data_IF_905628203916
#
_entry.id   IF_905628203916
#
_cell.length_a   1.000
_cell.length_b   1.000
_cell.length_c   1.000
_cell.angle_alpha   90.00
_cell.angle_beta   90.00
_cell.angle_gamma   90.00
#
_symmetry.space_group_name_H-M   'P 1'
#
loop_
_entity.id
_entity.type
_entity.pdbx_description
1 polymer ?
#
# COMPACT_ATOMS: atom_id res chain seq x y z
N UNK A 1 55.04 -11.58 -17.15
CA UNK A 1 54.93 -10.47 -17.77
C UNK A 1 53.95 -9.66 -16.59
N UNK A 2 54.70 -8.38 -16.20
CA UNK A 2 54.51 -7.60 -15.48
C UNK A 2 53.74 -7.22 -14.84
N UNK A 3 52.87 -7.43 -13.36
CA UNK A 3 51.82 -6.82 -12.59
C UNK A 3 51.41 -5.61 -11.69
N UNK A 4 51.13 -4.47 -12.56
CA UNK A 4 51.54 -3.16 -11.98
C UNK A 4 50.20 -3.27 -10.92
N UNK A 5 50.20 -2.86 -9.55
CA UNK A 5 49.77 -2.49 -8.57
C UNK A 5 49.84 -1.07 -8.62
N UNK A 6 48.49 -0.26 -9.24
CA UNK A 6 48.53 0.78 -8.35
C UNK A 6 47.52 1.54 -7.75
N UNK A 7 48.39 1.42 -6.34
CA UNK A 7 47.75 2.27 -5.24
C UNK A 7 47.43 3.92 -4.87
N UNK A 8 46.17 3.84 -5.17
CA UNK A 8 45.75 5.55 -4.80
C UNK A 8 44.92 5.64 -3.45
N UNK A 9 45.46 5.99 -2.76
CA UNK A 9 44.72 6.78 -1.87
C UNK A 9 44.22 8.61 -1.91
N UNK A 10 43.21 8.17 -1.61
CA UNK A 10 42.47 9.27 -1.46
C UNK A 10 41.34 9.87 -0.08
N UNK A 11 42.27 10.89 0.29
CA UNK A 11 42.13 11.40 1.75
C UNK A 11 40.81 12.32 1.55
N UNK A 12 39.53 11.95 2.24
CA UNK A 12 38.18 12.10 2.21
C UNK A 12 38.28 13.56 3.24
N UNK A 13 38.15 14.67 3.02
CA UNK A 13 37.85 16.27 4.06
C UNK A 13 36.25 15.91 4.66
N UNK A 14 36.56 15.45 6.13
CA UNK A 14 34.46 15.90 6.40
C UNK A 14 34.83 17.58 6.75
N UNK A 15 33.51 17.98 5.99
CA UNK A 15 32.64 19.14 6.44
C UNK A 15 31.55 19.18 7.09
N UNK A 16 31.47 19.31 8.50
CA UNK A 16 30.36 19.51 9.06
C UNK A 16 30.14 20.96 9.05
N UNK A 17 28.20 20.60 8.76
CA UNK A 17 27.48 22.27 8.40
C UNK A 17 26.30 21.93 9.15
N UNK A 18 26.58 22.32 10.82
CA UNK A 18 25.29 22.42 11.53
C UNK A 18 24.47 23.86 11.07
N UNK A 19 23.35 23.76 10.73
CA UNK A 19 21.91 24.46 10.44
C UNK A 19 21.07 24.48 11.32
N UNK A 20 21.16 25.47 12.55
CA UNK A 20 20.01 25.32 13.78
C UNK A 20 18.84 26.56 13.08
N UNK A 21 18.00 26.12 12.94
CA UNK A 21 16.68 26.99 12.52
C UNK A 21 15.60 26.97 13.78
N UNK A 22 15.66 27.32 14.56
CA UNK A 22 14.90 28.30 15.78
C UNK A 22 13.30 28.32 15.26
N UNK A 23 12.20 27.56 15.52
CA UNK A 23 10.93 27.98 15.20
C UNK A 23 10.13 28.86 16.03
N UNK A 24 9.63 29.93 15.67
CA UNK A 24 9.36 30.83 16.56
C UNK A 24 7.44 30.22 16.65
N UNK A 25 6.95 30.06 18.13
CA UNK A 25 5.77 30.31 18.33
C UNK A 25 4.97 31.26 18.09
N UNK A 26 4.01 31.32 17.68
CA UNK A 26 3.29 32.40 17.31
C UNK A 26 1.56 31.89 18.09
N UNK A 27 1.70 31.70 19.09
CA UNK A 27 0.07 31.19 19.73
C UNK A 27 -0.49 33.11 19.82
N UNK A 28 -1.97 32.57 19.19
CA UNK A 28 -3.01 33.75 19.57
C UNK A 28 -4.29 32.62 19.95
N UNK A 29 -4.84 33.24 21.09
CA UNK A 29 -6.43 32.76 21.22
C UNK A 29 -7.44 33.23 20.39
N UNK A 30 -8.40 32.95 19.82
CA UNK A 30 -9.31 33.88 19.93
C UNK A 30 -10.83 32.64 20.46
N UNK A 31 -11.03 33.31 21.24
CA UNK A 31 -12.43 33.23 22.07
C UNK A 31 -13.57 33.65 21.35
N UNK A 32 -14.81 33.49 20.90
CA UNK A 32 -15.80 34.16 20.73
C UNK A 32 -17.23 32.71 20.75
N UNK A 33 -17.59 33.12 22.31
CA UNK A 33 -18.37 32.52 23.03
C UNK A 33 -19.99 32.88 22.60
N UNK A 34 -20.85 31.88 22.94
CA UNK A 34 -22.29 32.15 22.72
C UNK A 34 -22.81 31.68 21.53
N UNK A 35 -24.29 31.21 21.33
CA UNK A 35 -25.23 31.29 22.25
C UNK A 35 -25.83 29.90 22.10
N UNK A 36 -26.64 29.11 22.95
CA UNK A 36 -28.10 27.94 22.89
C UNK A 36 -29.13 28.39 22.70
N UNK A 37 -29.99 27.42 21.82
CA UNK A 37 -30.95 27.31 22.15
C UNK A 37 -31.88 25.98 21.27
N UNK A 38 -31.82 24.69 21.79
CA UNK A 38 -33.14 24.44 22.27
C UNK A 38 -34.51 24.47 21.03
N UNK A 39 -34.51 23.19 20.54
CA UNK A 39 -35.89 22.72 19.77
C UNK A 39 -35.70 21.57 19.71
N UNK A 40 -37.32 20.93 21.11
CA UNK A 40 -37.40 19.70 21.13
C UNK A 40 -38.81 19.17 19.52
N UNK A 41 -38.99 17.79 20.12
CA UNK A 41 -40.42 17.07 19.94
C UNK A 41 -40.73 17.06 17.66
N UNK A 42 -40.52 16.03 17.22
CA UNK A 42 -41.93 14.97 17.69
C UNK A 42 -41.69 14.00 16.62
N UNK A 43 -41.68 12.92 16.87
CA UNK A 43 -41.89 11.69 15.61
C UNK A 43 -43.20 11.43 15.88
N UNK A 44 -43.80 10.72 14.38
CA UNK A 44 -44.30 9.68 14.77
C UNK A 44 -44.20 8.20 13.60
N UNK A 45 -44.21 7.30 14.15
CA UNK A 45 -44.11 5.63 13.12
C UNK A 45 -44.97 6.14 11.90
N UNK A 46 -44.96 5.42 11.02
CA UNK A 46 -45.78 4.50 10.17
C UNK A 46 -44.75 3.69 9.65
N UNK A 47 -44.91 1.45 10.14
CA UNK A 47 -44.83 0.42 9.88
C UNK A 47 -45.32 0.62 7.95
N UNK A 48 -44.53 -0.11 7.20
CA UNK A 48 -45.02 -0.87 6.28
C UNK A 48 -43.99 -1.99 5.92
N UNK A 49 -44.00 -2.82 6.22
CA UNK A 49 -43.58 -4.38 5.15
C UNK A 49 -43.79 -4.61 3.88
N UNK A 50 -42.98 -4.42 3.77
CA UNK A 50 -42.98 -5.42 2.04
C UNK A 50 -41.67 -6.62 1.76
N UNK A 51 -41.91 -8.02 1.95
CA UNK A 51 -41.16 -9.09 1.72
C UNK A 51 -42.04 -9.05 0.00
N UNK A 52 -40.51 -9.01 -0.42
CA UNK A 52 -40.78 -9.79 -1.89
C UNK A 52 -39.67 -10.18 -1.90
N UNK A 53 -39.30 -11.65 -2.43
CA UNK A 53 -38.45 -12.46 -2.94
C UNK A 53 -39.06 -12.54 -4.07
N UNK A 54 -36.86 -12.32 -4.85
CA UNK A 54 -37.14 -12.16 -6.26
C UNK A 54 -35.68 -13.23 -6.66
N UNK A 55 -35.64 -13.77 -6.98
CA UNK A 55 -34.45 -14.78 -7.65
C UNK A 55 -33.23 -14.42 -8.08
N UNK A 56 -32.45 -14.97 -7.60
CA UNK A 56 -31.03 -15.42 -8.40
C UNK A 56 -30.83 -15.23 -10.10
N UNK A 57 -30.66 -14.04 -10.48
CA UNK A 57 -30.06 -13.73 -11.86
C UNK A 57 -28.46 -13.25 -11.18
N UNK A 58 -27.63 -14.38 -12.01
CA UNK A 58 -26.56 -14.44 -12.22
C UNK A 58 -25.97 -13.30 -13.59
N UNK A 59 -26.16 -11.66 -13.04
CA UNK A 59 -25.70 -10.88 -13.51
C UNK A 59 -24.07 -10.43 -13.43
N UNK A 60 -23.14 -10.94 -14.55
CA UNK A 60 -22.13 -9.98 -14.56
C UNK A 60 -22.20 -8.56 -14.22
N UNK A 61 -22.37 -8.42 -12.85
CA UNK A 61 -21.91 -7.33 -12.30
C UNK A 61 -20.39 -6.19 -12.84
N UNK A 62 -20.83 -5.89 -13.89
CA UNK A 62 -19.69 -4.55 -13.81
C UNK A 62 -19.05 -3.91 -12.66
N UNK A 63 -18.48 -4.53 -12.12
CA UNK A 63 -18.16 -3.99 -10.14
C UNK A 63 -17.14 -2.60 -10.92
N UNK A 64 -17.90 -1.56 -10.76
CA UNK A 64 -16.99 -0.24 -10.68
C UNK A 64 -15.99 -0.46 -9.66
N UNK A 65 -14.39 -0.14 -10.65
CA UNK A 65 -13.44 -0.88 -9.39
C UNK A 65 -13.31 0.42 -8.71
N UNK A 66 -12.86 0.25 -7.18
CA UNK A 66 -13.00 1.30 -6.15
C UNK A 66 -11.96 2.19 -6.64
N UNK A 67 -11.68 3.57 -6.99
CA UNK A 67 -10.93 4.70 -7.46
C UNK A 67 -9.96 5.01 -6.54
N UNK A 68 -10.29 4.20 -5.63
CA UNK A 68 -8.80 4.65 -4.49
C UNK A 68 -8.67 3.05 -3.38
N UNK A 69 -9.01 2.28 -3.98
CA UNK A 69 -8.56 0.85 -3.24
C UNK A 69 -7.85 0.00 -4.69
N UNK A 70 -6.91 -0.89 -4.01
CA UNK A 70 -6.11 -2.19 -4.84
C UNK A 70 -7.55 -3.17 -5.23
N UNK A 71 -7.24 -3.64 -6.81
CA UNK A 71 -8.49 -4.43 -7.14
C UNK A 71 -8.14 -5.58 -6.11
N UNK A 72 -9.58 -5.82 -6.81
CA UNK A 72 -9.83 -7.44 -5.91
C UNK A 72 -9.24 -9.09 -5.96
N UNK A 73 -8.70 -9.03 -7.48
CA UNK A 73 -8.00 -10.23 -7.67
C UNK A 73 -6.77 -9.77 -7.59
N UNK A 74 -6.43 -9.11 -6.96
CA UNK A 74 -4.62 -8.85 -6.61
C UNK A 74 -4.81 -8.87 -5.36
N UNK A 75 -5.79 -8.74 -3.98
CA UNK A 75 -5.80 -9.45 -2.61
C UNK A 75 -5.32 -10.12 -2.30
N UNK A 76 -5.13 -10.72 -1.20
CA UNK A 76 -4.81 -11.84 -0.64
C UNK A 76 -3.66 -12.11 -0.14
N UNK A 77 -3.05 -13.58 -0.08
CA UNK A 77 -1.36 -13.87 -0.02
C UNK A 77 -0.57 -14.65 -0.72
N UNK A 78 0.08 -14.00 -1.03
CA UNK A 78 1.13 -13.75 -2.24
C UNK A 78 2.34 -14.65 -1.89
N UNK A 79 3.07 -15.88 -1.91
CA UNK A 79 4.60 -16.25 -1.56
C UNK A 79 5.32 -16.27 -2.54
N UNK A 80 6.59 -16.11 -2.41
CA UNK A 80 7.63 -15.89 -3.72
C UNK A 80 8.06 -17.83 -3.84
N UNK A 81 8.03 -18.70 -2.77
CA UNK A 81 8.35 -19.64 -2.77
C UNK A 81 6.82 -20.68 -1.60
N UNK A 82 6.51 -22.08 -2.24
CA UNK A 82 5.51 -22.93 -1.57
C UNK A 82 5.50 -22.71 0.01
N UNK A 83 7.15 -22.27 0.75
CA UNK A 83 6.91 -22.20 2.19
C UNK A 83 6.64 -20.89 2.42
N UNK A 84 6.50 -19.81 1.96
CA UNK A 84 6.25 -18.63 2.26
C UNK A 84 4.70 -18.85 2.53
N UNK A 85 4.03 -19.63 1.97
CA UNK A 85 2.43 -19.79 2.21
C UNK A 85 1.74 -20.63 3.32
N UNK A 86 3.19 -21.82 3.70
CA UNK A 86 2.70 -22.63 4.87
C UNK A 86 3.78 -22.79 5.58
N UNK A 87 4.81 -21.69 6.12
CA UNK A 87 5.13 -21.61 7.24
C UNK A 87 4.49 -20.75 8.59
N UNK A 88 4.49 -21.27 9.78
CA UNK A 88 4.14 -20.37 11.08
C UNK A 88 5.25 -20.24 12.01
N UNK A 89 6.18 -20.15 11.63
CA UNK A 89 7.90 -20.21 12.50
C UNK A 89 7.75 -18.70 12.07
N UNK A 90 7.51 -17.64 11.39
CA UNK A 90 7.35 -16.04 11.21
C UNK A 90 9.13 -15.88 10.05
N UNK A 91 9.29 -16.91 9.14
CA UNK A 91 10.30 -16.88 8.91
C UNK A 91 10.23 -16.77 7.26
N UNK A 92 8.75 -16.52 6.87
CA UNK A 92 8.05 -16.09 5.57
C UNK A 92 8.77 -15.46 4.84
N UNK A 93 9.47 -15.03 4.25
CA UNK A 93 10.72 -13.99 4.12
C UNK A 93 10.44 -13.17 2.53
N UNK A 94 9.71 -13.76 1.88
CA UNK A 94 8.88 -13.97 0.55
C UNK A 94 7.74 -13.64 0.18
N UNK A 95 7.11 -14.00 1.55
CA UNK A 95 5.42 -13.50 1.88
C UNK A 95 5.14 -12.20 1.66
N UNK A 96 3.87 -11.97 0.41
CA UNK A 96 3.38 -10.69 0.60
C UNK A 96 1.79 -10.64 0.99
N UNK A 97 1.52 -9.73 1.88
CA UNK A 97 -0.22 -10.06 1.81
C UNK A 97 -0.88 -8.27 1.43
N UNK A 98 -1.73 -8.73 0.24
CA UNK A 98 -2.25 -7.44 -0.08
C UNK A 98 -3.64 -6.98 0.62
N UNK A 99 -4.16 -6.20 0.77
CA UNK A 99 -5.36 -5.53 1.50
C UNK A 99 -5.61 -4.50 0.49
N UNK A 100 -7.11 -3.99 0.85
CA UNK A 100 -7.77 -3.08 -0.37
C UNK A 100 -6.47 -1.67 -0.28
N UNK A 101 -5.75 -1.42 0.93
CA UNK A 101 -4.92 -0.26 0.73
C UNK A 101 -3.55 -0.69 0.88
N UNK A 102 -3.41 -1.77 1.48
CA UNK A 102 -1.82 -2.17 1.76
C UNK A 102 -1.28 -2.98 1.36
N UNK A 103 0.15 -2.94 1.34
CA UNK A 103 1.11 -4.22 0.89
C UNK A 103 1.87 -4.69 2.42
N UNK A 104 2.19 -5.52 2.59
CA UNK A 104 2.59 -5.87 4.21
C UNK A 104 3.38 -7.13 3.60
N UNK A 105 5.24 -6.76 3.93
CA UNK A 105 6.04 -7.88 3.81
C UNK A 105 6.62 -7.92 5.41
N UNK A 106 7.46 -9.11 5.27
CA UNK A 106 8.36 -9.77 6.58
C UNK A 106 8.67 -7.98 7.50
N UNK A 107 9.24 -7.50 6.70
CA UNK A 107 9.83 -6.39 8.11
C UNK A 107 9.54 -4.91 7.12
N UNK A 108 8.46 -4.59 6.46
CA UNK A 108 7.79 -3.56 5.82
C UNK A 108 6.41 -3.81 5.63
N UNK A 109 6.02 -2.71 5.07
CA UNK A 109 4.37 -2.20 4.83
C UNK A 109 4.50 -1.13 4.13
N UNK A 110 3.89 -1.24 2.67
CA UNK A 110 3.80 0.24 2.05
C UNK A 110 2.02 0.79 2.16
N UNK A 111 1.53 1.66 2.26
CA UNK A 111 0.69 2.07 1.84
C UNK A 111 0.22 2.81 0.66
N UNK A 112 -0.90 2.64 0.31
CA UNK A 112 -1.36 3.12 -0.93
C UNK A 112 -1.46 4.46 -0.90
N UNK A 113 -0.53 5.02 -1.82
CA UNK A 113 -0.47 6.81 -1.67
C UNK A 113 -1.17 6.98 -3.08
N UNK A 114 -0.90 6.71 -4.38
CA UNK A 114 -1.63 7.43 -5.38
C UNK A 114 -1.38 6.34 -6.48
N UNK A 115 -2.53 6.14 -7.11
CA UNK A 115 -2.98 5.03 -8.33
C UNK A 115 -2.42 6.14 -9.14
N UNK A 116 -1.72 5.44 -10.42
CA UNK A 116 -1.93 5.69 -11.75
C UNK A 116 -2.48 5.48 -13.18
N UNK A 117 -2.69 3.71 -12.84
CA UNK A 117 -3.11 2.80 -13.69
C UNK A 117 -3.85 1.90 -12.72
N UNK A 118 -5.40 1.68 -13.50
CA UNK A 118 -6.16 0.47 -12.17
C UNK A 118 -7.15 -0.02 -13.47
N UNK A 119 -6.52 -1.56 -13.00
CA UNK A 119 -7.31 -2.62 -14.28
C UNK A 119 -7.60 -3.43 -13.39
N UNK A 120 -8.48 -4.17 -13.46
CA UNK A 120 -9.34 -5.61 -12.69
C UNK A 120 -8.48 -6.52 -12.16
N UNK A 121 -7.36 -6.60 -13.34
CA UNK A 121 -6.11 -7.58 -12.81
C UNK A 121 -4.38 -7.40 -12.83
N UNK A 122 -4.88 -5.59 -12.90
CA UNK A 122 -3.08 -4.47 -13.27
C UNK A 122 -3.57 -3.49 -12.34
N UNK A 123 -2.26 -2.80 -11.42
CA UNK A 123 -2.51 -1.87 -10.25
C UNK A 123 -1.24 -0.97 -10.78
N UNK A 124 -1.03 0.22 -11.24
CA UNK A 124 0.55 0.73 -10.87
C UNK A 124 -0.39 2.12 -9.95
N UNK A 125 1.10 2.33 -9.15
CA UNK A 125 0.68 3.57 -7.89
C UNK A 125 1.82 3.36 -7.01
N UNK A 126 1.80 4.85 -6.26
CA UNK A 126 3.05 5.13 -5.50
C UNK A 126 2.49 4.47 -4.60
N UNK A 127 3.46 4.06 -3.44
CA UNK A 127 3.10 3.73 -2.44
C UNK A 127 4.16 4.20 -1.00
N UNK A 128 3.56 4.72 0.25
CA UNK A 128 4.31 5.04 1.26
C UNK A 128 4.71 3.91 2.28
N UNK A 129 6.05 3.43 1.95
CA UNK A 129 6.64 2.48 2.80
C UNK A 129 7.16 3.02 3.99
N UNK A 130 7.07 2.00 5.13
CA UNK A 130 7.52 2.15 6.10
C UNK A 130 8.44 0.68 7.04
N UNK A 131 9.55 0.65 7.69
CA UNK A 131 10.14 -0.51 7.81
C UNK A 131 11.37 -0.27 8.33
N UNK A 132 11.79 -0.73 9.63
CA UNK A 132 13.14 -0.70 10.00
C UNK A 132 13.00 0.55 11.22
N UNK A 133 12.41 1.40 10.75
CA UNK A 133 12.87 2.77 11.67
C UNK A 133 12.75 3.92 10.63
N UNK A 134 12.70 3.16 9.05
CA UNK A 134 12.56 4.17 7.89
C UNK A 134 11.29 4.23 7.14
N UNK A 135 11.31 5.41 6.54
CA UNK A 135 9.95 5.63 5.48
C UNK A 135 11.18 5.84 4.26
N UNK A 136 10.26 5.94 3.26
CA UNK A 136 10.36 5.72 1.56
C UNK A 136 9.39 5.67 0.77
N UNK A 137 9.39 5.65 -0.82
CA UNK A 137 8.66 5.62 -1.55
C UNK A 137 8.56 4.40 -2.83
N UNK A 138 8.10 3.99 -2.75
CA UNK A 138 7.97 2.87 -4.58
C UNK A 138 6.99 2.91 -5.69
N UNK A 139 6.80 3.47 -6.53
CA UNK A 139 6.43 3.38 -8.08
C UNK A 139 6.55 1.69 -8.03
N UNK A 140 5.03 0.96 -8.31
CA UNK A 140 4.73 -0.65 -8.09
C UNK A 140 3.57 -1.12 -8.86
N UNK A 141 3.85 -1.73 -10.23
CA UNK A 141 2.75 -2.73 -10.73
C UNK A 141 2.88 -4.16 -9.95
N UNK A 142 1.52 -4.17 -9.77
CA UNK A 142 0.93 -5.72 -9.48
C UNK A 142 0.19 -6.02 -10.70
N UNK A 143 0.88 -7.22 -10.91
CA UNK A 143 -0.45 -7.59 -12.07
C UNK A 143 -0.65 -9.07 -12.12
N UNK A 144 -1.86 -9.75 -12.18
CA UNK A 144 -2.20 -10.86 -11.55
C UNK A 144 -2.10 -11.75 -13.22
N UNK A 145 -1.72 -13.00 -13.29
CA UNK A 145 -1.59 -13.56 -14.53
C UNK A 145 -2.48 -15.33 -13.82
N UNK A 146 -2.08 -16.40 -15.05
CA UNK A 146 -2.65 -17.43 -14.86
C UNK A 146 -3.74 -17.20 -13.74
N UNK A 147 -5.15 -17.12 -14.61
CA UNK A 147 -6.79 -16.95 -13.65
C UNK A 147 -6.44 -16.51 -12.95
N UNK A 148 -5.71 -16.05 -12.01
CA UNK A 148 -5.30 -15.45 -10.71
C UNK A 148 -4.36 -16.39 -9.87
N UNK A 149 -3.37 -17.59 -10.54
CA UNK A 149 -2.51 -18.09 -9.92
C UNK A 149 -1.33 -17.55 -9.28
N UNK A 150 -0.85 -16.73 -10.29
CA UNK A 150 0.50 -16.14 -10.23
C UNK A 150 0.10 -14.71 -9.83
N UNK A 151 1.44 -13.86 -9.53
CA UNK A 151 1.33 -12.32 -9.47
C UNK A 151 2.90 -11.98 -9.90
N UNK A 152 3.03 -10.78 -10.75
CA UNK A 152 4.41 -10.58 -11.03
C UNK A 152 3.98 -8.78 -10.29
N UNK A 153 5.02 -8.35 -9.47
CA UNK A 153 5.32 -7.54 -9.08
C UNK A 153 6.90 -6.88 -9.64
N UNK A 154 6.45 -5.39 -10.07
CA UNK A 154 7.61 -4.48 -10.56
C UNK A 154 7.51 -3.45 -10.07
N UNK A 155 8.59 -3.22 -9.15
CA UNK A 155 9.28 -1.92 -8.42
C UNK A 155 10.10 -1.01 -9.22
N UNK A 156 9.83 0.02 -9.08
CA UNK A 156 10.90 1.61 -9.74
C UNK A 156 11.35 1.78 -8.46
N UNK A 157 12.53 1.69 -8.31
CA UNK A 157 13.17 3.31 -7.66
C UNK A 157 13.94 4.02 -8.58
N UNK A 158 14.02 5.16 -7.69
CA UNK A 158 14.61 6.58 -8.38
C UNK A 158 15.01 6.67 -9.95
N UNK A 159 14.17 6.50 -10.96
CA UNK A 159 14.51 6.10 -12.30
C UNK A 159 15.41 5.13 -12.70
N UNK A 160 15.34 3.87 -12.41
CA UNK A 160 16.34 2.74 -12.77
C UNK A 160 15.30 1.58 -13.45
N UNK A 161 15.82 0.75 -13.74
CA UNK A 161 15.29 -0.58 -14.38
C UNK A 161 14.45 -1.15 -12.93
N UNK A 162 13.07 -1.27 -13.79
CA UNK A 162 12.58 -2.20 -12.42
C UNK A 162 12.95 -3.65 -12.25
N UNK A 163 12.81 -3.57 -10.48
CA UNK A 163 13.26 -5.08 -10.21
C UNK A 163 11.99 -5.25 -10.19
N UNK A 164 11.50 -7.20 -10.71
CA UNK A 164 10.92 -7.90 -10.92
C UNK A 164 10.81 -9.20 -10.41
N UNK A 165 9.54 -9.19 -9.19
CA UNK A 165 9.39 -10.41 -8.50
C UNK A 165 8.58 -10.98 -8.64
N UNK A 166 8.19 -12.41 -8.84
CA UNK A 166 6.91 -13.61 -9.13
C UNK A 166 6.79 -14.21 -7.77
N UNK A 167 5.56 -14.22 -7.81
CA UNK A 167 4.87 -14.93 -6.62
C UNK A 167 3.39 -16.14 -6.93
N UNK A 168 3.18 -16.76 -6.19
CA UNK A 168 2.39 -17.86 -6.23
C UNK A 168 1.36 -17.63 -5.07
N UNK A 169 -0.15 -17.22 -5.80
CA UNK A 169 -1.38 -17.22 -5.22
C UNK A 169 -1.14 -18.37 -3.59
N UNK A 170 -1.26 -18.02 -2.47
CA UNK A 170 -1.09 -18.93 -1.48
C UNK A 170 -3.04 -19.75 -1.10
N UNK A 171 -2.79 -20.92 -1.01
CA UNK A 171 -4.26 -21.10 -0.35
C UNK A 171 -5.12 -20.94 0.68
N UNK A 172 -6.20 -20.66 0.34
CA UNK A 172 -7.33 -20.28 1.64
C UNK A 172 -7.31 -21.24 2.47
#
# INVERSE_FOLDING_TARGET
MRVYIGLILTTALLALSACSSESTNNNLPNDNDMIAEDNVATAPDTSANQVMNEAATAGASSATLPMNAIPRALRGRWGMVKNDCTSTHGDAKGLMEISAARLTFYESRGMLAKISEIEPTRLRALYNFEGEGQTWQRDIVLEVQDAGQSLIRKEYADGGAADSYHYTRCAS
#
